data_IF_392434080049
#
_entry.id   IF_392434080049
#
_cell.length_a   1.000
_cell.length_b   1.000
_cell.length_c   1.000
_cell.angle_alpha   90.00
_cell.angle_beta   90.00
_cell.angle_gamma   90.00
#
_symmetry.space_group_name_H-M   'P 1'
#
loop_
_entity.id
_entity.type
_entity.pdbx_description
1 polymer ?
#
# COMPACT_ATOMS: atom_id res chain seq x y z
N UNK A 1 -7.84 -31.42 6.47
CA UNK A 1 -7.77 -30.56 5.77
C UNK A 1 -7.46 -29.39 6.15
N UNK A 2 -6.19 -29.42 6.04
CA UNK A 2 -5.43 -27.86 6.66
C UNK A 2 -5.58 -27.23 5.74
N UNK A 3 -5.86 -26.10 6.51
CA UNK A 3 -6.80 -24.63 6.65
C UNK A 3 -4.87 -23.86 6.83
N UNK A 4 -4.20 -23.45 5.89
CA UNK A 4 -3.25 -22.62 5.84
C UNK A 4 -3.00 -22.10 4.20
N UNK A 5 -4.07 -21.12 4.32
CA UNK A 5 -3.97 -19.82 2.97
C UNK A 5 -3.56 -18.77 4.03
N UNK A 6 -2.24 -18.49 4.68
CA UNK A 6 -2.06 -17.66 5.35
C UNK A 6 -0.54 -16.86 5.97
N UNK A 7 0.07 -17.48 4.36
CA UNK A 7 1.35 -16.95 3.95
C UNK A 7 1.31 -16.25 2.75
N UNK A 8 0.73 -15.75 2.57
CA UNK A 8 0.89 -14.53 1.24
C UNK A 8 1.15 -13.32 2.47
N UNK A 9 2.37 -13.23 1.93
CA UNK A 9 3.25 -11.38 2.61
C UNK A 9 2.15 -10.73 2.31
N UNK A 10 1.64 -9.97 3.24
CA UNK A 10 0.95 -9.03 3.37
C UNK A 10 1.28 -7.67 4.54
N UNK A 11 0.83 -7.01 3.84
CA UNK A 11 1.36 -5.33 5.04
C UNK A 11 -0.02 -4.70 5.52
N UNK A 12 -0.66 -4.74 6.38
CA UNK A 12 -1.60 -4.16 7.05
C UNK A 12 -1.42 -2.72 7.79
N UNK A 13 -1.82 -1.56 7.61
CA UNK A 13 -1.91 -0.36 8.09
C UNK A 13 -3.42 -0.24 8.91
N UNK A 14 -3.37 -0.53 10.06
CA UNK A 14 -4.70 0.15 10.83
C UNK A 14 -4.33 1.49 11.60
N UNK A 15 -5.70 2.11 11.05
CA UNK A 15 -5.97 3.29 11.97
C UNK A 15 -6.20 2.99 13.69
N UNK A 16 -5.31 3.68 14.51
CA UNK A 16 -5.34 3.59 15.86
C UNK A 16 -6.43 4.30 16.29
N UNK A 17 -7.14 5.11 15.92
CA UNK A 17 -8.24 6.15 16.06
C UNK A 17 -9.68 5.27 15.89
N UNK A 18 -9.65 4.13 15.07
CA UNK A 18 -10.62 3.65 14.17
C UNK A 18 -10.03 2.12 13.16
N UNK A 19 -10.04 1.01 14.15
CA UNK A 19 -9.21 -0.22 13.71
C UNK A 19 -10.17 -0.94 12.79
N UNK A 20 -11.53 -0.37 12.07
CA UNK A 20 -12.10 -0.90 10.89
C UNK A 20 -11.86 -0.17 9.91
N UNK A 21 -10.59 1.07 10.22
CA UNK A 21 -10.44 1.76 8.58
C UNK A 21 -8.76 1.04 9.00
N UNK A 22 -8.53 0.64 7.77
CA UNK A 22 -7.36 -0.02 7.25
C UNK A 22 -6.65 0.27 5.77
N UNK A 23 -5.77 0.04 5.39
CA UNK A 23 -5.27 -0.60 4.16
C UNK A 23 -4.12 -1.05 4.45
N UNK A 24 -4.37 -2.41 3.35
CA UNK A 24 -3.87 -3.62 2.99
C UNK A 24 -3.11 -3.97 1.44
N UNK A 25 -1.65 -3.70 1.70
CA UNK A 25 -0.73 -4.22 0.15
C UNK A 25 -1.01 -5.83 -0.10
N UNK A 26 -1.24 -6.27 -0.48
CA UNK A 26 -1.65 -7.66 -0.78
C UNK A 26 -0.85 -8.18 -2.26
N UNK A 27 -1.35 -9.85 -1.82
CA UNK A 27 -1.30 -10.49 -3.28
C UNK A 27 -0.15 -10.01 -4.57
N UNK A 28 0.95 -9.79 -4.03
CA UNK A 28 2.30 -9.81 -4.28
C UNK A 28 2.75 -11.06 -5.42
N UNK A 29 2.83 -10.47 -6.88
CA UNK A 29 3.71 -11.13 -8.02
C UNK A 29 4.88 -10.27 -8.70
N UNK A 30 5.65 -11.26 -9.19
CA UNK A 30 6.38 -10.73 -10.37
C UNK A 30 6.61 -11.38 -11.69
N UNK A 31 6.47 -10.21 -13.00
CA UNK A 31 6.33 -11.07 -14.16
C UNK A 31 7.97 -11.17 -14.30
N UNK A 32 8.69 -10.19 -14.38
CA UNK A 32 10.65 -10.14 -14.30
C UNK A 32 11.07 -9.53 -13.62
N UNK A 33 12.17 -9.14 -13.44
CA UNK A 33 12.81 -8.32 -12.36
C UNK A 33 13.08 -6.69 -12.21
N UNK A 34 12.44 -5.91 -13.07
CA UNK A 34 12.37 -4.64 -13.19
C UNK A 34 11.05 -4.11 -12.28
N UNK A 35 9.91 -5.22 -12.28
CA UNK A 35 8.41 -4.66 -11.59
C UNK A 35 7.88 -5.76 -10.62
N UNK A 36 7.53 -5.26 -9.72
CA UNK A 36 6.72 -6.03 -8.59
C UNK A 36 5.35 -5.33 -8.88
N UNK A 37 4.29 -6.34 -8.82
CA UNK A 37 2.90 -6.00 -9.18
C UNK A 37 1.52 -6.76 -7.72
N UNK A 38 1.28 -6.02 -7.14
CA UNK A 38 0.40 -6.06 -5.98
C UNK A 38 -1.15 -5.76 -5.94
N UNK A 39 -1.69 -6.15 -4.71
CA UNK A 39 -3.09 -5.17 -4.78
C UNK A 39 -2.80 -3.82 -3.75
N UNK A 40 -3.89 -3.22 -3.49
CA UNK A 40 -4.26 -2.30 -2.82
C UNK A 40 -5.78 -1.99 -2.28
N UNK A 41 -6.05 -2.39 -1.03
CA UNK A 41 -6.98 -2.93 -0.56
C UNK A 41 -7.79 -1.56 0.73
N UNK A 42 -8.49 -0.78 0.16
CA UNK A 42 -9.12 -0.16 1.34
C UNK A 42 -10.40 -0.35 1.85
N UNK A 43 -10.16 -0.41 3.05
CA UNK A 43 -11.76 -1.17 4.38
C UNK A 43 -11.70 0.48 4.91
N UNK A 44 -13.04 0.78 5.36
CA UNK A 44 -14.12 1.76 6.33
C UNK A 44 -15.40 1.36 6.21
N UNK A 45 -16.06 1.58 7.81
CA UNK A 45 -16.96 1.30 7.42
C UNK A 45 -17.86 2.15 6.34
N UNK A 46 -18.87 0.59 5.77
CA UNK A 46 -19.75 0.91 4.25
C UNK A 46 -18.69 1.22 3.08
N UNK A 47 -17.54 1.00 3.39
CA UNK A 47 -16.23 1.22 2.62
C UNK A 47 -15.52 0.01 2.26
N UNK A 48 -15.32 -0.49 1.09
CA UNK A 48 -14.34 -1.76 0.49
C UNK A 48 -13.89 -1.08 -0.88
N UNK A 49 -12.89 -1.17 -1.20
CA UNK A 49 -12.09 -0.58 -2.44
C UNK A 49 -10.97 -1.65 -2.61
N UNK A 50 -10.62 -1.80 -3.73
CA UNK A 50 -9.60 -2.65 -4.37
C UNK A 50 -8.98 -2.58 -5.90
N UNK A 51 -7.46 -2.02 -5.81
CA UNK A 51 -7.24 -1.57 -7.31
C UNK A 51 -6.26 -2.99 -7.13
N UNK A 52 -6.48 -4.08 -7.69
CA UNK A 52 -5.64 -5.26 -8.59
C UNK A 52 -4.44 -4.48 -8.98
N UNK A 53 -3.17 -5.55 -9.44
CA UNK A 53 -2.00 -4.67 -10.65
C UNK A 53 -1.35 -3.81 -10.14
N UNK A 54 -1.49 -2.94 -9.11
CA UNK A 54 -0.71 -1.50 -8.89
C UNK A 54 0.49 -2.43 -8.95
N UNK A 55 1.65 -1.41 -9.79
CA UNK A 55 2.80 -1.41 -10.33
C UNK A 55 3.48 -0.69 -9.63
N UNK A 56 4.64 -1.03 -8.66
CA UNK A 56 5.87 -0.61 -8.25
C UNK A 56 7.52 -1.02 -9.19
N UNK A 57 7.97 -0.37 -9.90
CA UNK A 57 9.21 -0.55 -10.56
C UNK A 57 10.60 -0.09 -9.75
N UNK A 58 11.18 -0.84 -9.80
CA UNK A 58 12.65 -1.10 -8.66
C UNK A 58 13.76 -0.39 -9.05
N UNK A 59 13.16 0.48 -9.83
CA UNK A 59 14.43 1.88 -10.25
C UNK A 59 13.55 3.19 -10.17
N UNK A 60 12.61 3.24 -9.46
CA UNK A 60 12.04 4.57 -8.89
C UNK A 60 11.53 5.10 -7.87
N UNK A 61 11.06 5.83 -7.04
CA UNK A 61 10.94 6.20 -5.92
C UNK A 61 9.69 5.43 -5.46
N UNK A 62 10.10 4.63 -5.02
CA UNK A 62 9.27 3.31 -3.94
C UNK A 62 8.20 4.17 -2.72
N UNK A 63 7.38 4.19 -2.23
CA UNK A 63 6.44 3.59 -1.16
C UNK A 63 7.32 3.83 -0.33
N UNK A 64 8.24 2.74 -0.01
CA UNK A 64 9.22 2.88 0.90
C UNK A 64 9.67 3.71 1.39
N UNK A 65 10.87 4.24 0.60
CA UNK A 65 11.10 5.83 0.76
C UNK A 65 10.80 7.31 1.31
N UNK A 66 9.76 7.09 0.71
CA UNK A 66 8.77 8.39 1.09
C UNK A 66 8.21 7.89 2.32
N UNK A 67 7.72 6.74 2.71
CA UNK A 67 7.67 6.40 4.38
C UNK A 67 8.49 7.04 5.32
N UNK A 68 9.92 6.16 4.56
CA UNK A 68 11.35 6.89 5.36
C UNK A 68 11.34 8.12 5.88
N UNK A 69 11.45 9.02 4.79
CA UNK A 69 11.36 10.16 4.69
C UNK A 69 10.24 10.87 5.76
N UNK A 70 9.14 10.61 6.05
CA UNK A 70 8.13 11.12 7.18
C UNK A 70 8.59 10.76 8.55
N UNK A 71 8.92 9.24 8.49
CA UNK A 71 9.80 8.88 9.74
C UNK A 71 10.79 9.82 10.46
N UNK A 72 12.07 9.90 9.18
CA UNK A 72 12.70 10.78 9.34
C UNK A 72 12.62 12.16 9.99
N UNK A 73 11.47 12.75 9.46
CA UNK A 73 11.12 14.21 9.99
C UNK A 73 10.06 14.15 11.13
N UNK A 74 10.44 13.24 12.07
CA UNK A 74 9.35 13.02 13.31
C UNK A 74 8.98 14.07 13.88
N UNK A 75 9.93 14.99 14.01
CA UNK A 75 9.89 16.52 15.04
C UNK A 75 8.76 17.64 14.35
N UNK A 76 8.35 16.99 12.98
CA UNK A 76 7.04 17.29 12.50
C UNK A 76 7.64 18.40 11.39
N UNK A 77 6.24 18.46 10.43
CA UNK A 77 6.64 19.35 9.34
C UNK A 77 5.07 20.09 8.94
N UNK A 78 5.65 21.56 8.24
CA UNK A 78 4.42 22.24 7.20
C UNK A 78 3.92 21.80 6.95
N UNK A 79 2.63 21.57 6.22
CA UNK A 79 1.78 21.62 5.14
C UNK A 79 1.48 20.12 4.61
N UNK A 80 1.27 19.57 3.75
CA UNK A 80 1.37 18.16 2.51
C UNK A 80 2.48 17.69 2.19
N UNK A 81 3.04 16.26 2.52
CA UNK A 81 3.85 16.02 1.57
C UNK A 81 2.96 14.88 0.76
N UNK A 82 3.56 14.61 -0.40
CA UNK A 82 2.78 13.34 -0.95
C UNK A 82 3.47 12.68 -2.15
N UNK A 83 3.12 11.50 -2.42
CA UNK A 83 3.63 9.91 -2.96
C UNK A 83 2.56 9.85 -3.98
N UNK A 84 3.06 9.02 -5.00
CA UNK A 84 2.10 9.07 -6.14
C UNK A 84 2.59 7.75 -6.95
N UNK A 85 2.20 6.66 -7.49
CA UNK A 85 2.94 5.28 -8.24
C UNK A 85 2.77 6.27 -9.40
N UNK A 86 3.67 5.06 -10.55
CA UNK A 86 3.36 5.70 -11.82
C UNK A 86 2.93 6.19 -12.78
N UNK A 87 1.48 4.48 -12.24
CA UNK A 87 0.58 4.39 -12.96
C UNK A 87 -0.93 5.11 -12.16
N UNK A 88 -0.93 5.93 -11.01
CA UNK A 88 -1.27 7.16 -10.77
C UNK A 88 -2.51 6.27 -10.32
N UNK A 89 -2.68 4.98 -10.25
CA UNK A 89 -3.63 3.69 -9.07
C UNK A 89 -3.91 4.25 -8.10
N UNK A 90 -2.37 4.78 -7.29
CA UNK A 90 -2.68 4.96 -5.60
C UNK A 90 -1.18 6.44 -5.45
N UNK A 91 -2.03 7.28 -4.47
CA UNK A 91 -1.54 8.06 -4.22
C UNK A 91 -1.84 8.29 -2.32
N UNK A 92 -0.56 8.79 -1.72
CA UNK A 92 -0.68 8.65 -0.69
C UNK A 92 -0.27 10.13 -0.34
N UNK A 93 -1.29 11.22 0.68
CA UNK A 93 -0.72 12.05 1.29
C UNK A 93 -0.47 12.20 2.75
N UNK A 94 0.24 12.89 3.34
CA UNK A 94 0.96 12.87 4.83
C UNK A 94 0.88 14.68 5.04
N UNK A 95 -0.09 14.32 6.16
CA UNK A 95 0.17 15.66 6.87
C UNK A 95 0.44 15.15 8.40
N UNK A 96 1.34 16.47 9.55
CA UNK A 96 1.64 16.38 10.44
C UNK A 96 0.70 16.62 11.18
N UNK A 97 0.28 15.94 12.40
CA UNK A 97 -0.94 16.39 13.33
C UNK A 97 -0.13 16.57 14.81
N UNK A 98 -1.45 17.20 15.33
CA UNK A 98 -1.04 17.59 16.90
C UNK A 98 -0.88 16.32 17.57
N UNK A 99 0.56 15.89 18.35
CA UNK A 99 0.36 15.49 19.57
C UNK A 99 1.62 14.09 18.70
N UNK A 100 2.31 14.73 17.51
CA UNK A 100 3.51 13.75 17.66
C UNK A 100 2.64 12.52 16.15
N UNK A 101 1.34 12.95 15.38
CA UNK A 101 0.39 11.91 14.57
C UNK A 101 1.17 12.17 13.17
N UNK A 102 0.96 11.07 12.26
CA UNK A 102 1.24 11.68 10.85
C UNK A 102 -0.68 10.88 10.18
N UNK A 103 -1.34 11.59 9.94
CA UNK A 103 -2.37 11.48 9.36
C UNK A 103 -1.68 10.96 7.52
N UNK A 104 -2.48 9.51 7.47
CA UNK A 104 -1.47 9.15 5.98
C UNK A 104 -3.10 8.83 5.25
N UNK A 105 -3.37 9.42 4.36
CA UNK A 105 -4.68 9.59 3.00
C UNK A 105 -3.93 8.87 2.05
N UNK A 106 -4.85 7.79 1.98
CA UNK A 106 -4.48 6.55 0.81
C UNK A 106 -5.70 6.95 -0.35
N UNK A 107 -5.40 6.99 -1.28
CA UNK A 107 -6.51 7.03 -2.53
C UNK A 107 -6.09 6.40 -3.90
N UNK A 108 -7.10 5.36 -3.81
CA UNK A 108 -7.35 4.41 -4.58
C UNK A 108 -7.95 5.13 -6.39
N UNK A 109 -7.48 4.87 -7.19
CA UNK A 109 -8.24 5.30 -8.43
C UNK A 109 -7.90 4.06 -9.80
N UNK A 110 -8.69 3.13 -10.25
CA UNK A 110 -7.84 2.65 -11.36
C UNK A 110 -7.71 3.35 -12.36
N UNK A 111 -7.21 2.82 -13.40
CA UNK A 111 -6.59 3.56 -14.51
C UNK A 111 -7.56 3.51 -15.59
N UNK A 112 -7.56 4.30 -16.05
CA UNK A 112 -9.39 5.13 -16.86
C UNK A 112 -9.94 4.29 -18.11
N UNK A 113 -8.84 2.92 -18.65
CA UNK A 113 -9.28 2.24 -19.62
C UNK A 113 -10.70 1.67 -19.93
N UNK A 114 -11.49 1.68 -18.58
CA UNK A 114 -12.83 0.76 -18.90
C UNK A 114 -13.58 2.05 -18.09
N UNK A 115 -14.69 2.10 -18.50
CA UNK A 115 -16.02 3.17 -18.40
C UNK A 115 -16.25 2.76 -17.16
N UNK A 116 -16.25 3.38 -16.37
CA UNK A 116 -17.15 3.07 -14.79
C UNK A 116 -16.04 2.94 -14.05
N UNK A 117 -15.03 4.53 -13.69
CA UNK A 117 -13.94 4.53 -12.85
C UNK A 117 -14.50 5.20 -11.65
N UNK A 118 -13.32 4.96 -10.42
CA UNK A 118 -14.11 5.19 -9.44
C UNK A 118 -12.74 5.64 -8.54
N UNK A 119 -13.06 6.39 -7.26
CA UNK A 119 -11.56 7.13 -6.64
C UNK A 119 -12.60 6.24 -5.61
N UNK A 120 -11.25 6.39 -4.46
CA UNK A 120 -11.81 6.15 -2.80
C UNK A 120 -10.49 6.51 -1.99
N UNK A 121 -11.06 6.79 -0.79
CA UNK A 121 -9.65 7.26 -0.06
C UNK A 121 -10.22 6.95 1.54
N UNK A 122 -9.23 6.38 2.06
CA UNK A 122 -9.15 6.58 3.08
C UNK A 122 -7.69 6.88 4.33
N UNK A 123 -7.97 7.44 5.53
CA UNK A 123 -7.21 8.03 6.61
C UNK A 123 -6.97 7.14 7.81
N UNK A 124 -5.61 7.22 7.79
CA UNK A 124 -4.81 6.16 8.37
C UNK A 124 -3.92 7.18 9.58
N UNK A 125 -4.33 7.38 11.17
CA UNK A 125 -3.42 8.02 12.06
C UNK A 125 -2.29 7.47 12.43
N UNK A 126 -0.84 7.34 12.48
CA UNK A 126 0.35 6.65 12.93
C UNK A 126 1.04 7.47 14.12
N UNK A 127 1.59 6.70 14.43
CA UNK A 127 2.65 7.53 15.42
C UNK A 127 3.91 8.36 14.10
N UNK A 128 4.47 9.14 14.26
CA UNK A 128 5.51 9.92 13.28
C UNK A 128 6.62 9.18 13.47
N UNK A 129 7.14 8.30 14.13
CA UNK A 129 8.65 7.80 15.12
C UNK A 129 8.45 6.27 14.40
N UNK A 130 8.47 5.84 15.51
CA UNK A 130 8.59 4.32 15.33
C UNK A 130 7.45 3.33 14.44
N UNK A 131 6.12 3.70 14.59
CA UNK A 131 5.22 3.25 14.33
C UNK A 131 5.53 3.72 12.56
N UNK A 132 5.98 4.90 11.98
CA UNK A 132 5.69 5.26 10.32
C UNK A 132 7.23 4.32 10.07
N UNK A 133 8.52 4.01 10.99
CA UNK A 133 9.91 3.99 10.24
C UNK A 133 9.37 2.19 10.54
N UNK A 134 8.79 1.50 11.19
CA UNK A 134 8.02 -0.30 11.38
C UNK A 134 7.18 -0.11 9.88
N UNK A 135 6.33 0.48 9.49
CA UNK A 135 5.39 0.63 8.64
C UNK A 135 6.40 0.90 7.38
N UNK A 136 7.38 1.57 7.06
CA UNK A 136 8.25 1.73 6.10
C UNK A 136 8.96 0.70 5.78
N UNK A 137 9.53 -0.25 6.70
CA UNK A 137 10.40 -1.29 6.72
C UNK A 137 9.38 -2.23 6.50
N UNK A 138 8.26 -2.53 6.72
CA UNK A 138 7.20 -3.59 6.46
C UNK A 138 7.19 -3.24 4.76
N UNK A 139 6.54 -2.29 4.38
CA UNK A 139 6.62 -2.00 2.95
C UNK A 139 7.50 -2.37 2.26
N UNK A 140 8.96 -2.04 2.58
CA UNK A 140 9.81 -2.21 2.09
C UNK A 140 10.57 -3.36 1.97
N UNK A 141 10.07 -4.28 3.02
CA UNK A 141 9.96 -5.87 2.81
C UNK A 141 9.30 -6.47 1.60
N UNK A 142 8.04 -5.86 1.43
CA UNK A 142 6.95 -6.71 1.19
C UNK A 142 7.86 -6.43 -0.42
N UNK A 143 8.17 -5.35 -0.66
CA UNK A 143 8.10 -5.02 -2.57
C UNK A 143 9.52 -5.73 -2.69
N UNK A 144 10.64 -6.05 -2.09
CA UNK A 144 11.99 -6.62 -2.00
C UNK A 144 11.97 -7.87 -1.83
N UNK A 145 11.11 -8.88 -1.24
CA UNK A 145 10.15 -9.87 -1.26
C UNK A 145 10.97 -10.46 -2.30
N UNK A 146 11.13 -12.01 -1.77
CA UNK A 146 11.49 -12.83 -3.28
C UNK A 146 9.86 -13.52 -4.37
N UNK A 147 10.75 -13.20 -5.42
CA UNK A 147 9.19 -13.72 -6.31
C UNK A 147 8.63 -14.74 -6.02
N UNK A 148 7.50 -14.39 -5.56
CA UNK A 148 6.14 -15.82 -5.82
C UNK A 148 5.70 -15.73 -7.00
N UNK A 149 6.31 -17.27 -7.68
CA UNK A 149 5.86 -17.60 -8.84
C UNK A 149 4.67 -17.91 -8.79
N UNK A 150 3.50 -17.10 -9.40
CA UNK A 150 2.30 -18.01 -9.93
C UNK A 150 2.20 -18.93 -10.30
N UNK A 151 1.55 -20.29 -9.76
CA UNK A 151 1.16 -21.57 -10.26
C UNK A 151 0.82 -20.91 -11.62
N UNK A 152 1.33 -20.89 -12.87
CA UNK A 152 0.33 -20.92 -14.10
C UNK A 152 -1.26 -21.71 -13.82
N UNK A 153 -2.37 -21.59 -13.45
CA UNK A 153 -3.57 -22.60 -13.55
C UNK A 153 -3.33 -23.55 -15.46
N UNK A 154 -2.61 -24.34 -15.43
CA UNK A 154 -3.18 -25.63 -16.28
C UNK A 154 -4.32 -25.39 -16.85
N UNK A 155 -4.07 -24.74 -18.09
CA UNK A 155 -5.90 -24.90 -18.72
C UNK A 155 -6.18 -26.13 -19.41
N UNK A 156 -7.03 -26.92 -18.74
CA UNK A 156 -7.26 -28.47 -18.93
C UNK A 156 -7.50 -28.48 -20.67
N UNK A 157 -6.82 -29.10 -20.83
CA UNK A 157 -7.02 -29.07 -22.98
C UNK A 157 -7.92 -30.70 -22.65
N UNK A 158 -8.70 -29.72 -24.02
CA UNK A 158 -9.25 -30.17 -24.92
C UNK A 158 -10.07 -32.22 -24.44
#
# INVERSE_FOLDING_TARGET
MDDSTDDEPSVTIRCQDNASVCVTLCDRFSFDADSVHYAVELRAPGLTARVDEVVAWIWDSDLAPFLEELAADYRGWDGERSWRNNDRDVAVSAVFGSGGKVGLTWSLRPWPTAAGGWAASVTTWLEAGEQMASLAADVRHFLAGEQQERPVSASPGR
#
